data_IF_938159020941
#
_entry.id   IF_938159020941
#
_cell.length_a   1.000
_cell.length_b   1.000
_cell.length_c   1.000
_cell.angle_alpha   90.00
_cell.angle_beta   90.00
_cell.angle_gamma   90.00
#
_symmetry.space_group_name_H-M   'P 1'
#
loop_
_entity.id
_entity.type
_entity.pdbx_description
1 polymer ?
#
# COMPACT_ATOMS: atom_id res chain seq x y z
N UNK A 1 -15.77 3.15 37.63
CA UNK A 1 -14.82 4.30 37.55
C UNK A 1 -13.78 3.66 36.30
N UNK A 2 -13.39 4.84 35.33
CA UNK A 2 -12.70 4.34 34.35
C UNK A 2 -11.08 4.54 34.62
N UNK A 3 -10.63 3.34 34.19
CA UNK A 3 -9.23 3.28 34.74
C UNK A 3 -8.25 4.70 33.75
N UNK A 4 -7.15 5.02 34.90
CA UNK A 4 -6.24 6.24 33.98
C UNK A 4 -5.53 5.76 32.94
N UNK A 5 -6.72 6.21 31.70
CA UNK A 5 -5.16 6.33 30.65
C UNK A 5 -4.62 7.14 30.17
N UNK A 6 -3.88 7.43 29.68
CA UNK A 6 -2.44 8.42 28.84
C UNK A 6 -2.90 8.54 27.28
N UNK A 7 -3.72 9.44 26.77
CA UNK A 7 -3.81 9.20 25.34
C UNK A 7 -2.45 9.42 24.70
N UNK A 8 -1.60 8.77 23.44
CA UNK A 8 -0.60 8.83 22.90
C UNK A 8 -0.66 9.13 21.28
N UNK A 9 -2.05 8.51 20.76
CA UNK A 9 -2.52 9.04 19.34
C UNK A 9 -4.02 9.19 18.99
N UNK A 10 -4.20 10.27 18.43
CA UNK A 10 -5.61 10.24 17.58
C UNK A 10 -5.28 10.62 16.22
N UNK A 11 -6.33 10.24 15.47
CA UNK A 11 -6.27 10.49 13.78
C UNK A 11 -7.69 9.87 13.58
N UNK A 12 -7.58 9.44 12.29
CA UNK A 12 -8.25 8.70 10.98
C UNK A 12 -7.62 7.37 10.73
N UNK A 13 -8.52 6.56 10.62
CA UNK A 13 -8.19 5.13 9.89
C UNK A 13 -7.32 5.34 8.03
N UNK A 14 -8.20 6.24 7.62
CA UNK A 14 -7.61 7.33 6.20
C UNK A 14 -6.78 7.66 6.21
N UNK A 15 -5.77 7.92 7.36
CA UNK A 15 -4.72 8.56 7.51
C UNK A 15 -3.25 7.73 7.93
N UNK A 16 -4.00 6.66 8.88
CA UNK A 16 -3.06 5.79 9.21
C UNK A 16 -3.93 4.17 9.62
N UNK A 17 -3.62 3.11 8.95
CA UNK A 17 -4.28 1.94 8.87
C UNK A 17 -4.25 1.21 10.35
N UNK A 18 -5.11 0.65 10.36
CA UNK A 18 -5.07 -0.32 11.85
C UNK A 18 -4.17 -0.96 12.39
N UNK A 19 -3.53 -1.64 10.68
CA UNK A 19 -2.52 -2.66 10.96
C UNK A 19 -1.20 -1.51 11.89
N UNK A 20 -1.08 -0.41 10.43
CA UNK A 20 0.16 0.22 11.25
C UNK A 20 -0.15 0.38 12.38
N UNK A 21 -1.00 0.77 13.38
CA UNK A 21 -1.51 1.35 14.80
C UNK A 21 -1.23 0.02 15.46
N UNK A 22 -1.34 -1.05 15.42
CA UNK A 22 -0.75 -2.48 15.77
C UNK A 22 0.31 -2.63 15.66
N UNK A 23 0.73 -2.63 14.70
CA UNK A 23 2.53 -2.66 14.53
C UNK A 23 3.39 -1.74 15.26
N UNK A 24 3.03 -0.02 15.54
CA UNK A 24 3.06 0.62 16.18
C UNK A 24 2.89 0.47 17.92
N UNK A 25 2.12 -0.42 18.18
CA UNK A 25 1.70 -0.92 19.29
C UNK A 25 2.55 -2.05 20.11
N UNK A 26 2.80 -3.05 19.41
CA UNK A 26 3.76 -4.03 18.98
C UNK A 26 5.22 -3.76 19.10
N UNK A 27 5.82 -2.81 18.20
CA UNK A 27 7.36 -2.14 18.57
C UNK A 27 7.38 -1.60 19.78
N UNK A 28 6.60 -0.18 19.91
CA UNK A 28 6.08 -0.08 21.37
C UNK A 28 6.12 -0.52 22.87
N UNK A 29 5.41 -1.82 22.92
CA UNK A 29 5.07 -2.62 23.59
C UNK A 29 3.95 -2.11 24.49
N UNK A 30 3.08 -1.19 23.85
CA UNK A 30 2.12 -0.48 24.33
C UNK A 30 1.29 -1.38 25.32
N UNK A 31 1.09 -1.01 26.48
CA UNK A 31 -0.31 -1.82 27.29
C UNK A 31 -1.15 -0.74 27.34
N UNK A 32 -3.01 -1.15 26.99
CA UNK A 32 -3.50 0.64 26.53
C UNK A 32 -5.00 -0.25 25.95
N UNK A 33 -5.59 0.55 25.22
CA UNK A 33 -6.98 0.38 24.45
C UNK A 33 -6.32 0.97 22.90
N UNK A 34 -6.99 0.58 21.63
CA UNK A 34 -7.41 0.89 20.81
C UNK A 34 -8.39 0.70 20.55
N UNK A 35 -8.89 2.36 20.07
CA UNK A 35 -10.26 2.98 20.27
C UNK A 35 -10.99 3.13 19.07
N UNK A 36 -11.46 2.75 18.30
CA UNK A 36 -12.15 3.09 16.97
C UNK A 36 -13.80 3.72 17.22
N UNK A 37 -14.23 5.08 17.30
CA UNK A 37 -14.96 5.37 17.18
C UNK A 37 -16.28 5.00 17.34
N UNK A 38 -17.64 4.80 17.67
CA UNK A 38 -18.77 3.98 16.96
C UNK A 38 -18.53 2.65 16.53
N UNK A 39 -17.32 2.09 16.38
CA UNK A 39 -17.29 0.85 15.66
C UNK A 39 -16.74 -0.47 16.91
N UNK A 40 -16.01 -0.02 17.78
CA UNK A 40 -15.15 -1.14 18.53
C UNK A 40 -13.55 -0.50 19.68
N UNK A 41 -13.01 -1.55 20.04
CA UNK A 41 -12.30 -1.53 21.24
C UNK A 41 -11.11 -2.56 20.98
N UNK A 42 -9.69 -2.37 20.91
CA UNK A 42 -8.81 -3.75 20.95
C UNK A 42 -8.08 -2.88 22.13
N UNK A 43 -8.18 -4.25 22.91
CA UNK A 43 -7.27 -4.22 24.21
C UNK A 43 -5.75 -3.98 24.00
N UNK A 44 -4.74 -3.65 24.63
CA UNK A 44 -3.30 -3.79 23.71
C UNK A 44 -2.75 -4.72 25.41
N UNK A 45 -1.91 -6.15 25.18
CA UNK A 45 -1.19 -6.33 26.25
C UNK A 45 0.26 -6.37 26.09
N UNK A 46 1.39 -5.66 26.24
CA UNK A 46 2.13 -5.50 25.96
C UNK A 46 2.81 -5.41 24.61
N UNK A 47 2.09 -4.40 23.46
CA UNK A 47 1.87 -4.94 22.21
C UNK A 47 1.19 -6.08 21.69
N UNK A 48 0.75 -6.60 22.30
CA UNK A 48 0.10 -7.87 21.86
C UNK A 48 -1.21 -7.47 21.74
N UNK A 49 -2.29 -8.14 20.90
CA UNK A 49 -3.50 -7.85 20.62
C UNK A 49 -4.13 -8.66 21.71
N UNK A 50 -5.02 -8.09 22.61
CA UNK A 50 -5.77 -8.89 23.71
C UNK A 50 -7.32 -8.98 23.56
N UNK A 51 -8.21 -8.99 24.09
CA UNK A 51 -9.44 -8.86 23.77
C UNK A 51 -9.90 -7.96 22.69
N UNK A 52 -10.46 -8.06 22.22
CA UNK A 52 -11.22 -7.46 20.70
C UNK A 52 -12.64 -7.23 20.95
N UNK A 53 -13.15 -6.26 20.64
CA UNK A 53 -14.78 -5.81 20.53
C UNK A 53 -15.44 -4.90 19.61
N UNK A 54 -16.02 -5.44 18.47
CA UNK A 54 -16.76 -4.85 17.66
C UNK A 54 -18.20 -4.85 17.25
N UNK A 55 -18.80 -3.93 17.90
CA UNK A 55 -20.28 -4.24 17.35
C UNK A 55 -20.86 -5.60 18.98
N UNK A 56 -21.61 -6.69 18.44
CA UNK A 56 -21.72 -7.66 19.05
C UNK A 56 -20.69 -8.87 18.57
N UNK A 57 -19.59 -8.70 17.91
CA UNK A 57 -18.40 -9.65 17.39
C UNK A 57 -17.34 -9.18 18.92
N UNK A 58 -16.63 -10.48 19.08
CA UNK A 58 -15.45 -10.59 19.89
C UNK A 58 -14.66 -11.28 19.41
N UNK A 59 -13.00 -11.04 20.04
CA UNK A 59 -11.79 -11.66 19.11
C UNK A 59 -11.84 -11.80 17.87
N UNK A 60 -11.19 -12.68 17.67
CA UNK A 60 -11.08 -13.05 16.06
C UNK A 60 -11.93 -12.24 14.89
N UNK A 61 -12.89 -12.42 15.11
CA UNK A 61 -14.45 -11.58 14.00
C UNK A 61 -14.59 -10.38 14.67
N UNK A 62 -14.58 -10.02 15.48
CA UNK A 62 -14.67 -8.78 15.58
C UNK A 62 -12.58 -7.71 15.10
N UNK A 63 -12.15 -8.28 15.69
CA UNK A 63 -10.65 -7.95 14.48
C UNK A 63 -10.40 -8.08 13.25
N UNK A 64 -11.19 -8.77 12.49
CA UNK A 64 -11.35 -9.36 11.19
C UNK A 64 -12.21 -7.85 10.73
N UNK A 65 -13.22 -7.50 11.65
CA UNK A 65 -14.42 -6.49 11.15
C UNK A 65 -13.82 -5.47 11.14
N UNK A 66 -13.00 -5.13 12.10
CA UNK A 66 -12.28 -3.75 12.43
C UNK A 66 -11.12 -3.27 11.16
N UNK A 67 -10.57 -4.25 10.99
CA UNK A 67 -9.58 -4.41 9.98
C UNK A 67 -10.04 -4.45 8.53
N UNK A 68 -11.24 -4.78 8.31
CA UNK A 68 -11.90 -4.38 6.83
C UNK A 68 -12.44 -3.04 6.80
N UNK A 69 -12.55 -2.15 7.54
CA UNK A 69 -12.42 -1.07 7.60
C UNK A 69 -11.57 0.24 7.70
N UNK A 70 -11.62 0.78 6.52
CA UNK A 70 -10.54 1.76 6.41
C UNK A 70 -10.76 3.46 6.71
N UNK A 71 -11.87 3.84 7.15
CA UNK A 71 -12.35 5.18 7.74
C UNK A 71 -12.64 4.92 9.33
N UNK A 72 -12.44 5.51 9.93
CA UNK A 72 -12.94 6.28 11.45
C UNK A 72 -12.43 6.80 12.39
N UNK A 73 -12.16 7.61 13.31
CA UNK A 73 -11.74 8.12 14.18
C UNK A 73 -11.26 7.51 14.85
N UNK A 74 -9.99 6.94 15.56
CA UNK A 74 -9.29 6.24 16.74
C UNK A 74 -8.36 7.35 17.52
N UNK A 75 -8.27 6.74 19.06
CA UNK A 75 -7.58 6.88 19.81
C UNK A 75 -7.17 5.56 20.10
N UNK A 76 -5.53 5.60 20.44
CA UNK A 76 -4.57 4.72 21.06
C UNK A 76 -3.92 5.65 22.10
N UNK A 77 -4.62 4.86 23.49
CA UNK A 77 -4.08 5.20 25.06
C UNK A 77 -3.62 4.30 25.45
N UNK A 78 -2.48 4.72 26.72
CA UNK A 78 -1.50 3.61 27.50
C UNK A 78 -2.91 3.29 28.82
N UNK A 79 -2.82 2.64 29.35
CA UNK A 79 -2.72 2.14 30.65
C UNK A 79 -3.25 0.65 30.75
N UNK A 80 -3.71 0.04 32.31
CA UNK A 80 -3.65 -1.55 32.36
C UNK A 80 -5.11 -1.68 32.20
N UNK A 81 -4.72 -2.12 31.47
CA UNK A 81 -6.01 -3.21 30.37
C UNK A 81 -6.31 -4.51 31.35
N UNK A 82 -7.44 -4.81 32.01
CA UNK A 82 -7.39 -6.11 32.51
C UNK A 82 -7.69 -7.11 31.92
N UNK A 83 -7.09 -8.79 32.36
CA UNK A 83 -7.01 -9.46 31.75
C UNK A 83 -5.35 -9.79 31.26
N UNK A 84 -5.37 -11.45 30.65
CA UNK A 84 -4.11 -11.68 30.11
C UNK A 84 -4.36 -12.85 29.14
N UNK A 85 -5.85 -12.38 28.26
CA UNK A 85 -6.11 -13.10 27.16
C UNK A 85 -5.27 -12.21 26.16
N UNK A 86 -4.41 -12.82 25.48
CA UNK A 86 -4.05 -12.67 23.98
C UNK A 86 -5.54 -13.38 22.83
N UNK A 87 -6.10 -12.20 21.91
CA UNK A 87 -6.15 -12.60 20.44
C UNK A 87 -5.45 -13.70 19.72
N UNK A 88 -6.55 -15.20 19.47
CA UNK A 88 -5.52 -15.48 18.84
C UNK A 88 -5.54 -15.33 17.16
N UNK A 89 -4.49 -15.73 16.54
CA UNK A 89 -4.34 -15.74 15.05
C UNK A 89 -4.84 -14.54 13.85
N UNK A 90 -3.62 -12.95 14.95
CA UNK A 90 -3.71 -12.13 14.60
C UNK A 90 -3.64 -11.74 13.23
N UNK A 91 -2.51 -12.92 12.45
CA UNK A 91 -2.35 -12.16 11.36
C UNK A 91 -3.08 -12.59 10.43
N UNK A 92 -3.79 -13.84 10.66
CA UNK A 92 -5.19 -14.45 10.01
C UNK A 92 -6.47 -13.34 9.79
N UNK A 93 -6.56 -13.20 10.64
CA UNK A 93 -7.59 -11.79 10.57
C UNK A 93 -7.54 -10.73 9.79
N UNK A 94 -5.96 -10.31 10.11
CA UNK A 94 -5.90 -9.06 9.31
C UNK A 94 -5.60 -9.60 7.50
N UNK A 95 -5.38 -11.10 7.15
CA UNK A 95 -5.10 -11.42 5.93
C UNK A 95 -6.73 -11.21 5.26
N UNK A 96 -7.06 -11.93 5.94
CA UNK A 96 -8.44 -12.18 5.43
C UNK A 96 -9.54 -10.77 5.22
N UNK A 97 -9.23 -10.10 6.55
CA UNK A 97 -9.76 -8.63 6.27
C UNK A 97 -9.36 -7.67 4.72
N UNK A 98 -8.28 -8.18 4.59
CA UNK A 98 -7.61 -7.46 3.24
C UNK A 98 -8.07 -8.30 1.86
N UNK A 99 -8.77 -9.68 2.14
CA UNK A 99 -8.96 -10.27 0.86
C UNK A 99 -10.73 -10.34 0.91
N UNK A 100 -11.42 -9.67 2.12
CA UNK A 100 -12.99 -9.83 1.90
C UNK A 100 -12.61 -8.32 1.20
N UNK A 101 -12.02 -7.32 1.72
CA UNK A 101 -12.30 -5.58 1.14
C UNK A 101 -12.23 -6.16 -0.47
N UNK A 102 -11.08 -6.83 -0.11
CA UNK A 102 -10.95 -7.05 -2.31
C UNK A 102 -12.54 -7.66 -2.76
N UNK A 103 -13.06 -8.61 -2.12
CA UNK A 103 -14.71 -9.32 -2.69
C UNK A 103 -15.75 -8.19 -2.55
N UNK A 104 -15.19 -7.46 -1.54
CA UNK A 104 -16.46 -6.24 -0.81
C UNK A 104 -16.96 -5.81 -2.55
N UNK A 105 -15.71 -5.06 -3.08
CA UNK A 105 -15.40 -4.50 -4.25
C UNK A 105 -16.06 -4.60 -5.72
N UNK A 106 -16.02 -6.25 -5.56
CA UNK A 106 -16.65 -7.01 -6.64
C UNK A 106 -18.48 -6.90 -5.90
N UNK A 107 -18.83 -7.40 -4.94
CA UNK A 107 -19.91 -7.85 -4.26
C UNK A 107 -20.98 -6.48 -3.89
N UNK A 108 -20.35 -5.42 -3.39
CA UNK A 108 -21.30 -4.27 -2.88
C UNK A 108 -22.46 -3.31 -3.97
N UNK A 109 -21.98 -3.55 -4.79
CA UNK A 109 -23.08 -2.76 -5.98
C UNK A 109 -23.83 -3.97 -6.36
N UNK A 110 -23.71 -5.60 -6.30
CA UNK A 110 -24.35 -6.28 -7.55
C UNK A 110 -25.79 -6.36 -6.59
N UNK A 111 -26.69 -6.72 -7.66
CA UNK A 111 -28.12 -6.89 -7.34
C UNK A 111 -28.19 -8.37 -7.24
N UNK A 112 -28.47 -8.99 -5.75
CA UNK A 112 -28.73 -10.43 -5.67
C UNK A 112 -30.85 -10.30 -5.10
N UNK A 113 -30.93 -11.57 -6.15
CA UNK A 113 -32.03 -11.96 -5.85
C UNK A 113 -31.81 -14.29 -5.48
N UNK A 114 -32.99 -14.44 -4.72
CA UNK A 114 -33.17 -15.67 -4.40
C UNK A 114 -33.64 -16.61 -5.28
N UNK A 115 -33.07 -17.84 -6.17
CA UNK A 115 -33.66 -18.81 -6.96
C UNK A 115 -34.57 -19.21 -6.41
N UNK A 116 -35.85 -19.27 -7.58
CA UNK A 116 -36.93 -19.29 -7.14
C UNK A 116 -37.52 -21.44 -6.45
N UNK A 117 -36.64 -22.03 -7.18
CA UNK A 117 -36.59 -23.36 -7.61
C UNK A 117 -35.48 -24.14 -6.35
N UNK A 118 -34.98 -23.31 -5.64
CA UNK A 118 -34.16 -23.58 -4.54
C UNK A 118 -34.55 -22.59 -3.34
N UNK A 119 -35.46 -23.50 -2.08
CA UNK A 119 -36.13 -22.58 -1.11
C UNK A 119 -34.60 -22.68 -0.38
N UNK A 120 -34.74 -21.29 0.25
CA UNK A 120 -33.05 -20.60 1.70
C UNK A 120 -33.44 -21.81 2.69
N UNK A 121 -32.43 -22.35 3.05
CA UNK A 121 -32.36 -22.84 4.21
C UNK A 121 -31.90 -22.09 5.70
N UNK A 122 -32.50 -21.10 6.56
CA UNK A 122 -32.07 -20.07 7.41
C UNK A 122 -30.52 -21.40 8.20
N UNK A 123 -29.28 -20.80 8.04
CA UNK A 123 -28.27 -20.83 8.62
C UNK A 123 -28.00 -20.50 10.38
N UNK A 124 -28.78 -19.77 10.35
CA UNK A 124 -28.53 -19.13 12.00
C UNK A 124 -27.65 -17.50 11.70
N UNK A 125 -26.90 -17.80 10.38
CA UNK A 125 -26.21 -16.52 10.38
C UNK A 125 -26.24 -15.22 9.95
N UNK A 126 -25.66 -14.76 9.67
CA UNK A 126 -26.22 -12.59 9.84
C UNK A 126 -26.76 -12.83 8.41
N UNK A 127 -26.09 -13.19 7.43
CA UNK A 127 -26.58 -13.25 6.05
C UNK A 127 -28.50 -13.53 5.77
N UNK A 128 -28.82 -14.44 6.69
CA UNK A 128 -30.08 -15.21 7.45
C UNK A 128 -31.33 -14.19 6.71
N UNK A 129 -31.01 -13.24 7.68
CA UNK A 129 -31.78 -11.75 7.48
C UNK A 129 -31.87 -10.55 6.17
N UNK A 130 -30.90 -10.62 5.46
CA UNK A 130 -30.11 -9.94 4.30
C UNK A 130 -31.01 -11.11 3.56
N UNK A 131 -30.76 -12.45 3.48
CA UNK A 131 -31.82 -12.97 2.07
C UNK A 131 -33.03 -12.71 2.13
N UNK A 132 -33.63 -12.52 2.85
CA UNK A 132 -34.96 -12.67 3.29
C UNK A 132 -35.66 -11.24 2.66
N UNK A 133 -34.30 -10.23 2.34
CA UNK A 133 -34.62 -8.70 1.97
C UNK A 133 -34.21 -8.70 0.35
N UNK A 134 -34.13 -9.59 -0.07
CA UNK A 134 -33.27 -9.47 -1.69
C UNK A 134 -34.39 -9.53 -2.37
N UNK A 135 -34.90 -8.75 -3.08
CA UNK A 135 -35.67 -8.13 -3.68
C UNK A 135 -35.47 -8.05 -5.13
N UNK A 136 -34.21 -8.16 -5.89
CA UNK A 136 -34.23 -8.24 -6.98
C UNK A 136 -33.91 -6.75 -7.37
N UNK A 137 -33.53 -5.60 -6.70
CA UNK A 137 -33.71 -4.16 -7.09
C UNK A 137 -32.60 -3.55 -6.07
N UNK A 138 -32.58 -3.77 -5.26
CA UNK A 138 -31.46 -3.04 -4.12
C UNK A 138 -29.83 -3.57 -4.24
N UNK A 139 -28.61 -3.04 -4.08
CA UNK A 139 -27.71 -3.95 -4.14
C UNK A 139 -27.51 -4.26 -2.76
N UNK A 140 -26.65 -5.30 -2.32
CA UNK A 140 -26.07 -6.14 -1.35
C UNK A 140 -25.26 -4.96 -0.12
N UNK A 141 -25.01 -4.09 -0.78
CA UNK A 141 -24.41 -3.01 -0.07
C UNK A 141 -25.49 -2.20 0.51
N UNK A 142 -26.63 -1.55 0.18
CA UNK A 142 -27.84 -1.23 0.80
C UNK A 142 -28.37 -1.82 1.67
N UNK A 143 -28.47 -3.45 1.67
CA UNK A 143 -28.98 -4.04 2.23
C UNK A 143 -28.20 -4.36 3.87
N UNK A 144 -26.53 -4.51 3.67
CA UNK A 144 -26.11 -4.30 4.87
C UNK A 144 -25.72 -3.31 5.62
N UNK A 145 -25.77 -1.76 4.43
CA UNK A 145 -25.56 -0.88 5.36
C UNK A 145 -26.62 -0.33 6.92
N UNK A 146 -27.66 -0.89 6.81
CA UNK A 146 -28.13 -1.12 8.19
C UNK A 146 -28.08 -1.84 9.42
N UNK A 147 -27.35 -2.78 9.14
CA UNK A 147 -26.60 -3.77 9.90
C UNK A 147 -24.95 -3.86 9.98
N UNK A 148 -24.87 -2.70 10.93
CA UNK A 148 -23.27 -2.32 11.26
C UNK A 148 -22.41 -3.68 11.81
N UNK A 149 -21.36 -3.65 11.81
CA UNK A 149 -20.70 -4.83 12.13
C UNK A 149 -20.76 -6.34 11.91
N UNK A 150 -21.44 -6.62 10.50
CA UNK A 150 -21.83 -7.98 10.25
C UNK A 150 -21.24 -8.27 8.66
N UNK A 151 -20.53 -7.03 8.16
CA UNK A 151 -20.11 -7.10 6.86
C UNK A 151 -18.83 -8.05 6.36
N UNK A 152 -17.99 -8.26 7.35
CA UNK A 152 -17.06 -9.69 6.92
C UNK A 152 -18.05 -10.74 6.95
N UNK A 153 -18.96 -10.94 7.88
CA UNK A 153 -19.87 -11.92 7.96
C UNK A 153 -20.47 -12.40 6.66
N UNK A 154 -21.07 -11.51 5.94
CA UNK A 154 -22.15 -11.40 5.24
C UNK A 154 -21.36 -11.66 3.75
N UNK A 155 -20.23 -11.02 3.89
CA UNK A 155 -19.43 -11.55 2.53
C UNK A 155 -19.21 -13.11 2.07
N UNK A 156 -18.70 -13.81 3.15
CA UNK A 156 -18.17 -14.96 2.68
C UNK A 156 -19.70 -16.03 2.54
N UNK A 157 -20.68 -16.00 3.62
CA UNK A 157 -22.16 -16.58 3.31
C UNK A 157 -22.77 -16.07 1.97
N UNK A 158 -22.79 -14.84 1.54
CA UNK A 158 -23.16 -14.05 -0.28
C UNK A 158 -22.63 -15.11 -1.43
N UNK A 159 -21.15 -14.92 -1.05
CA UNK A 159 -20.28 -15.83 -2.02
C UNK A 159 -20.59 -17.34 -2.13
N UNK A 160 -20.67 -17.93 -0.87
CA UNK A 160 -21.19 -19.43 -0.67
C UNK A 160 -22.61 -19.71 -1.57
N UNK A 161 -23.37 -18.45 -0.78
CA UNK A 161 -25.10 -18.65 -1.47
C UNK A 161 -24.97 -18.53 -3.10
N UNK A 162 -24.19 -17.61 -3.74
CA UNK A 162 -24.11 -17.71 -5.26
C UNK A 162 -23.31 -19.36 -5.65
N UNK A 163 -22.07 -19.72 -5.19
CA UNK A 163 -21.57 -20.81 -5.33
C UNK A 163 -22.24 -22.50 -5.40
N UNK A 164 -23.27 -22.05 -4.80
CA UNK A 164 -24.34 -22.87 -4.56
C UNK A 164 -25.36 -22.51 -5.36
N UNK A 165 -25.80 -21.53 -5.61
CA UNK A 165 -26.84 -21.05 -6.79
C UNK A 165 -27.77 -21.12 -5.88
N UNK A 166 -28.15 -21.02 -4.56
CA UNK A 166 -29.23 -20.41 -3.69
C UNK A 166 -29.78 -18.89 -4.39
N UNK A 167 -28.80 -18.26 -4.29
CA UNK A 167 -29.15 -16.69 -4.76
C UNK A 167 -28.10 -16.46 -6.42
N UNK A 168 -28.84 -15.38 -7.25
CA UNK A 168 -28.35 -15.25 -7.76
C UNK A 168 -28.20 -13.56 -8.44
N UNK A 169 -27.16 -13.55 -9.53
CA UNK A 169 -26.90 -12.18 -9.73
C UNK A 169 -27.65 -11.22 -10.72
N UNK A 170 -28.72 -10.21 -10.31
CA UNK A 170 -29.45 -10.25 -11.18
C UNK A 170 -28.93 -9.30 -12.65
N UNK A 171 -28.95 -9.44 -13.75
CA UNK A 171 -28.11 -8.28 -15.03
C UNK A 171 -29.15 -7.40 -15.44
N UNK A 172 -28.50 -6.05 -16.18
CA UNK A 172 -29.38 -5.00 -16.27
C UNK A 172 -30.03 -4.49 -15.31
N UNK A 173 -29.90 -4.49 -14.38
CA UNK A 173 -29.90 -2.99 -13.44
C UNK A 173 -28.33 -2.11 -13.46
N UNK A 174 -29.20 -0.80 -13.86
CA UNK A 174 -28.68 0.27 -13.69
C UNK A 174 -27.51 0.13 -12.53
N UNK A 175 -26.14 -0.13 -12.62
CA UNK A 175 -25.08 0.08 -11.52
C UNK A 175 -25.59 1.44 -11.09
N UNK A 176 -25.67 1.90 -9.73
CA UNK A 176 -26.01 3.18 -9.32
C UNK A 176 -24.90 3.42 -9.35
N UNK A 177 -24.60 5.19 -9.85
CA UNK A 177 -23.23 5.78 -9.82
C UNK A 177 -22.77 5.70 -8.73
N UNK A 178 -21.24 5.37 -8.13
CA UNK A 178 -21.06 5.89 -6.67
C UNK A 178 -21.51 7.10 -5.96
N UNK A 179 -21.74 7.54 -4.78
CA UNK A 179 -22.24 8.83 -4.62
C UNK A 179 -21.67 9.75 -4.94
N UNK A 180 -22.04 10.78 -6.21
CA UNK A 180 -20.89 11.82 -6.07
C UNK A 180 -20.39 12.66 -5.29
N UNK A 181 -18.74 12.26 -5.37
CA UNK A 181 -18.17 13.03 -3.77
C UNK A 181 -18.77 14.44 -4.29
N UNK A 182 -19.09 15.48 -3.37
CA UNK A 182 -19.47 16.76 -3.51
C UNK A 182 -18.22 17.02 -4.06
N UNK A 183 -18.31 17.31 -5.37
CA UNK A 183 -17.70 18.11 -6.15
C UNK A 183 -18.09 19.84 -6.11
N UNK A 184 -17.49 20.48 -5.21
CA UNK A 184 -17.93 22.03 -5.37
C UNK A 184 -16.47 22.45 -4.58
N UNK A 185 -15.58 23.00 -5.92
CA UNK A 185 -14.75 23.97 -5.93
C UNK A 185 -14.08 23.54 -7.02
N UNK A 186 -13.36 24.75 -7.94
CA UNK A 186 -12.08 24.65 -9.21
C UNK A 186 -11.19 24.48 -8.42
N UNK A 187 -11.00 23.39 -7.63
CA UNK A 187 -9.52 23.74 -6.46
C UNK A 187 -8.27 23.45 -7.15
N UNK A 188 -7.05 23.88 -7.06
CA UNK A 188 -6.18 23.92 -7.89
C UNK A 188 -5.45 22.20 -8.17
N UNK A 189 -5.80 21.47 -7.07
CA UNK A 189 -5.99 20.05 -7.26
C UNK A 189 -6.44 19.26 -8.41
N UNK A 190 -7.76 20.04 -8.88
CA UNK A 190 -8.74 19.49 -9.48
C UNK A 190 -7.90 20.14 -11.28
N UNK A 191 -7.74 21.26 -11.05
CA UNK A 191 -6.92 21.39 -12.81
C UNK A 191 -5.88 20.73 -12.97
N UNK A 192 -5.30 20.75 -11.77
CA UNK A 192 -3.74 19.33 -12.20
C UNK A 192 -4.36 18.08 -12.45
N UNK A 193 -5.06 17.54 -11.49
CA UNK A 193 -5.58 16.14 -12.30
C UNK A 193 -6.17 15.95 -13.40
N UNK A 194 -6.90 17.09 -13.77
CA UNK A 194 -7.28 16.46 -15.05
C UNK A 194 -6.26 16.90 -16.13
N UNK A 195 -5.32 18.08 -15.93
CA UNK A 195 -4.69 18.10 -17.26
C UNK A 195 -3.68 16.98 -17.10
N UNK A 196 -3.45 16.71 -15.87
CA UNK A 196 -2.54 15.16 -16.21
C UNK A 196 -3.58 14.41 -17.38
N UNK A 197 -4.98 13.60 -16.38
CA UNK A 197 -5.46 12.82 -17.53
C UNK A 197 -6.04 13.33 -18.88
N UNK A 198 -5.53 14.52 -19.35
CA UNK A 198 -5.86 15.16 -20.70
C UNK A 198 -4.26 15.11 -21.13
N UNK A 199 -3.22 14.74 -20.37
CA UNK A 199 -2.25 14.61 -20.94
C UNK A 199 -1.76 12.96 -21.52
N UNK A 200 -2.45 12.53 -20.28
CA UNK A 200 -2.50 10.85 -20.60
C UNK A 200 -3.47 10.72 -21.82
N UNK A 201 -4.11 11.04 -22.48
CA UNK A 201 -5.04 10.75 -23.53
C UNK A 201 -4.33 11.22 -24.86
N UNK A 202 -3.23 11.91 -24.99
CA UNK A 202 -2.59 12.97 -25.99
C UNK A 202 -3.05 14.24 -26.02
N UNK A 203 -3.80 14.62 -24.89
CA UNK A 203 -4.50 15.88 -25.49
C UNK A 203 -4.04 17.33 -24.93
N UNK A 204 -2.74 17.43 -25.70
CA UNK A 204 -1.67 18.33 -24.71
C UNK A 204 -2.02 19.98 -24.79
N UNK A 205 -2.56 20.42 -25.94
CA UNK A 205 -2.81 21.97 -25.91
C UNK A 205 -4.01 22.28 -24.79
N UNK A 206 -5.03 21.27 -24.55
CA UNK A 206 -6.26 20.92 -23.62
C UNK A 206 -5.41 21.15 -22.34
N UNK A 207 -4.63 20.22 -21.76
CA UNK A 207 -3.86 19.73 -20.83
C UNK A 207 -3.13 21.19 -20.14
N UNK A 208 -2.52 22.09 -21.18
CA UNK A 208 -1.74 22.95 -20.97
C UNK A 208 -2.32 24.04 -20.85
N UNK A 209 -3.52 24.10 -21.31
CA UNK A 209 -4.57 25.26 -20.75
C UNK A 209 -5.33 25.26 -19.61
N UNK A 210 -5.39 24.32 -18.87
CA UNK A 210 -5.51 23.63 -17.48
C UNK A 210 -4.70 24.16 -16.49
N UNK A 211 -3.33 23.23 -17.00
CA UNK A 211 -2.32 23.70 -16.05
C UNK A 211 -1.86 24.89 -16.14
N UNK A 212 -1.85 25.86 -16.78
CA UNK A 212 -1.72 27.14 -16.85
C UNK A 212 -2.23 27.90 -15.99
N UNK A 213 -3.35 27.67 -15.73
CA UNK A 213 -4.73 28.20 -15.37
C UNK A 213 -4.43 28.01 -13.64
N UNK A 214 -3.77 26.46 -13.29
CA UNK A 214 -3.54 26.04 -11.72
C UNK A 214 -2.08 26.47 -11.76
N UNK A 215 -1.24 27.10 -12.51
CA UNK A 215 -0.31 27.98 -12.09
C UNK A 215 -0.71 29.24 -11.67
N UNK A 216 -1.41 29.51 -12.67
CA UNK A 216 -1.90 31.24 -11.95
C UNK A 216 -2.44 31.09 -10.62
N UNK A 217 -2.50 30.17 -10.07
CA UNK A 217 -3.44 29.79 -8.58
C UNK A 217 -2.03 29.61 -7.30
N UNK A 218 -1.25 29.20 -7.87
CA UNK A 218 0.27 28.59 -7.29
C UNK A 218 1.25 29.27 -8.25
N UNK A 219 2.20 30.61 -8.57
CA UNK A 219 3.16 30.79 -9.44
C UNK A 219 4.70 30.41 -8.37
N UNK A 220 4.91 30.07 -7.71
CA UNK A 220 6.20 29.53 -6.89
C UNK A 220 5.64 27.81 -7.45
N UNK A 221 5.61 27.46 -7.72
CA UNK A 221 5.28 25.76 -7.78
C UNK A 221 6.75 25.29 -8.97
N UNK A 222 7.35 24.84 -7.98
CA UNK A 222 8.57 24.10 -8.53
C UNK A 222 8.42 23.02 -9.45
N UNK A 223 7.45 22.52 -9.54
CA UNK A 223 6.74 21.42 -10.62
C UNK A 223 6.94 21.43 -12.32
N UNK A 224 6.79 22.84 -12.58
CA UNK A 224 6.66 23.00 -13.55
C UNK A 224 8.08 23.84 -14.17
N UNK A 225 9.14 24.52 -13.52
CA UNK A 225 10.28 25.30 -13.69
C UNK A 225 11.17 24.36 -14.69
N UNK A 226 11.08 22.96 -14.40
CA UNK A 226 12.18 21.90 -14.56
C UNK A 226 11.53 21.70 -16.39
N UNK A 227 10.53 21.98 -16.68
CA UNK A 227 9.98 21.05 -18.37
C UNK A 227 10.42 22.58 -19.26
N UNK A 228 11.39 23.58 -18.79
CA UNK A 228 11.76 24.09 -20.21
C UNK A 228 13.16 24.85 -20.60
N UNK A 229 14.48 23.77 -19.62
CA UNK A 229 15.06 23.91 -20.05
C UNK A 229 16.55 22.72 -21.09
N UNK A 230 17.71 23.51 -21.77
CA UNK A 230 18.14 22.62 -22.49
C UNK A 230 19.29 21.60 -21.91
N UNK A 231 20.00 20.73 -22.75
CA UNK A 231 20.30 19.15 -22.56
C UNK A 231 21.48 19.17 -23.46
N UNK A 232 22.71 19.21 -22.96
CA UNK A 232 23.94 18.57 -24.22
C UNK A 232 24.22 17.08 -23.64
N UNK A 233 24.70 16.72 -25.02
CA UNK A 233 24.65 15.08 -25.67
C UNK A 233 25.81 14.31 -24.96
N UNK A 234 25.42 13.29 -24.79
CA UNK A 234 25.98 11.77 -24.51
C UNK A 234 27.17 11.95 -25.53
N UNK A 235 28.55 11.02 -24.99
CA UNK A 235 29.14 10.94 -25.82
C UNK A 235 29.78 8.67 -25.73
N UNK A 236 29.28 7.70 -26.05
CA UNK A 236 29.38 6.59 -26.00
C UNK A 236 30.73 5.91 -26.46
N UNK A 237 31.25 4.91 -25.52
CA UNK A 237 32.58 4.55 -26.39
C UNK A 237 32.77 3.19 -26.08
N UNK A 238 32.98 2.39 -27.35
CA UNK A 238 32.78 0.91 -27.55
C UNK A 238 34.29 0.06 -26.75
N UNK A 239 33.67 -1.08 -26.38
CA UNK A 239 34.77 -2.14 -25.86
C UNK A 239 35.44 -3.05 -26.56
N UNK A 240 36.52 -3.19 -26.57
CA UNK A 240 37.05 -5.09 -26.91
C UNK A 240 37.38 -6.31 -25.98
N UNK A 241 37.16 -7.83 -26.38
CA UNK A 241 37.40 -8.21 -25.08
C UNK A 241 39.11 -9.06 -25.19
N UNK A 242 38.96 -9.22 -24.23
CA UNK A 242 40.58 -10.24 -23.49
C UNK A 242 40.51 -10.30 -22.01
N UNK A 243 40.74 -11.73 -22.18
CA UNK A 243 40.63 -12.27 -20.85
C UNK A 243 41.74 -11.39 -19.49
N UNK A 244 40.82 -10.61 -18.60
CA UNK A 244 41.90 -10.11 -17.62
C UNK A 244 41.23 -10.24 -16.31
N UNK A 245 41.73 -10.93 -15.43
CA UNK A 245 40.79 -10.74 -13.86
C UNK A 245 39.63 -9.98 -13.76
N UNK A 246 38.40 -10.38 -13.27
CA UNK A 246 37.47 -9.44 -13.53
C UNK A 246 37.35 -8.00 -12.98
N UNK A 247 37.68 -7.39 -13.06
CA UNK A 247 37.14 -6.08 -12.48
C UNK A 247 36.50 -6.03 -11.79
N UNK A 248 36.22 -4.96 -10.91
CA UNK A 248 35.31 -5.00 -9.45
C UNK A 248 33.80 -4.49 -10.41
N UNK A 249 34.05 -3.69 -10.97
CA UNK A 249 32.86 -3.43 -12.07
C UNK A 249 32.03 -4.71 -12.43
N UNK A 250 33.13 -5.56 -12.90
CA UNK A 250 32.47 -6.73 -13.56
C UNK A 250 31.98 -7.47 -12.77
N UNK A 251 32.98 -7.68 -11.76
CA UNK A 251 32.13 -8.50 -10.39
C UNK A 251 30.75 -8.01 -9.92
N UNK A 252 30.52 -6.73 -9.65
CA UNK A 252 29.51 -6.23 -9.18
C UNK A 252 28.42 -6.24 -9.96
N UNK A 253 28.66 -6.02 -11.39
CA UNK A 253 27.48 -6.47 -12.48
C UNK A 253 26.85 -8.06 -12.70
N UNK A 254 27.98 -8.66 -12.45
CA UNK A 254 27.94 -10.10 -11.97
C UNK A 254 26.74 -10.66 -10.87
N UNK A 255 27.13 -10.02 -9.64
CA UNK A 255 26.19 -9.91 -8.72
C UNK A 255 24.52 -9.52 -9.10
N UNK A 256 24.60 -8.20 -9.87
CA UNK A 256 23.29 -7.21 -10.09
C UNK A 256 22.51 -8.36 -11.12
N UNK A 257 23.08 -9.16 -12.33
CA UNK A 257 22.42 -10.09 -12.85
C UNK A 257 22.19 -11.35 -12.04
N UNK A 258 22.68 -11.92 -11.44
CA UNK A 258 22.32 -13.05 -10.49
C UNK A 258 21.47 -12.44 -9.59
N UNK A 259 21.01 -11.33 -8.88
CA UNK A 259 20.57 -10.93 -8.24
C UNK A 259 18.72 -10.51 -9.03
N UNK A 260 19.59 -10.32 -10.02
CA UNK A 260 17.67 -10.46 -11.15
C UNK A 260 17.22 -11.59 -11.81
N UNK A 261 17.82 -12.67 -11.78
CA UNK A 261 18.15 -13.87 -12.37
C UNK A 261 17.71 -15.05 -10.77
N UNK A 262 17.80 -14.73 -9.94
CA UNK A 262 18.03 -15.30 -8.47
C UNK A 262 16.80 -15.17 -7.84
N UNK A 263 16.20 -14.19 -7.97
CA UNK A 263 15.24 -13.70 -7.37
C UNK A 263 14.17 -13.25 -8.21
N UNK A 264 12.86 -13.88 -8.74
CA UNK A 264 11.87 -14.04 -10.10
C UNK A 264 11.06 -12.64 -9.84
N UNK A 265 11.21 -11.75 -8.68
CA UNK A 265 10.26 -10.48 -8.78
C UNK A 265 11.02 -9.36 -8.58
N UNK A 266 12.48 -9.36 -8.75
CA UNK A 266 13.65 -8.15 -9.34
C UNK A 266 13.96 -8.17 -11.00
N UNK A 267 13.70 -7.03 -11.28
CA UNK A 267 13.29 -7.07 -13.09
C UNK A 267 14.30 -6.11 -13.18
N UNK A 268 15.16 -5.55 -12.23
CA UNK A 268 16.73 -4.95 -12.57
C UNK A 268 17.44 -4.24 -11.31
N UNK A 269 18.71 -4.12 -11.63
CA UNK A 269 19.47 -3.65 -10.34
C UNK A 269 20.16 -2.60 -10.91
N UNK A 270 21.02 -1.94 -10.06
CA UNK A 270 21.88 -0.83 -10.53
C UNK A 270 22.55 -0.46 -9.08
N UNK A 271 23.77 -0.35 -9.22
CA UNK A 271 25.15 0.19 -8.14
C UNK A 271 25.35 1.67 -8.67
N UNK A 272 24.79 2.40 -8.22
CA UNK A 272 24.97 4.30 -7.83
C UNK A 272 26.16 4.50 -7.06
N UNK A 273 27.04 5.58 -7.45
CA UNK A 273 27.86 6.02 -6.05
C UNK A 273 26.96 7.36 -5.34
N UNK A 274 27.47 8.07 -4.57
CA UNK A 274 26.80 9.30 -4.29
C UNK A 274 26.59 10.33 -4.70
N UNK A 275 27.61 10.29 -6.08
CA UNK A 275 27.47 11.38 -6.71
C UNK A 275 26.51 11.70 -7.97
N UNK A 276 25.81 10.09 -7.73
CA UNK A 276 25.02 9.67 -9.21
C UNK A 276 25.53 9.34 -10.30
N UNK A 277 27.05 8.57 -10.09
CA UNK A 277 27.65 7.85 -11.38
C UNK A 277 27.14 6.46 -11.34
N UNK A 278 26.38 5.75 -12.18
CA UNK A 278 26.68 4.65 -12.45
C UNK A 278 27.86 3.78 -12.31
N UNK A 279 27.98 2.90 -11.52
CA UNK A 279 29.23 2.00 -11.35
C UNK A 279 29.03 0.94 -12.04
N UNK A 280 27.93 0.21 -11.60
CA UNK A 280 27.39 -1.05 -12.30
C UNK A 280 26.01 -1.16 -12.62
N UNK A 281 25.63 -1.51 -13.55
CA UNK A 281 24.02 -2.00 -13.90
C UNK A 281 23.24 -3.34 -14.81
N UNK A 282 22.05 -3.65 -14.23
CA UNK A 282 21.68 -4.97 -14.69
C UNK A 282 20.06 -4.50 -14.90
N UNK A 283 20.22 -3.38 -15.75
CA UNK A 283 18.86 -2.86 -16.34
C UNK A 283 18.41 -3.32 -17.57
N UNK A 284 17.23 -2.89 -17.57
CA UNK A 284 16.40 -3.99 -19.35
C UNK A 284 16.99 -2.53 -20.71
N UNK A 285 16.72 -3.05 -21.54
CA UNK A 285 16.87 -1.83 -22.61
C UNK A 285 16.75 -1.06 -23.05
N UNK A 286 15.87 -1.03 -22.70
CA UNK A 286 14.53 0.51 -22.71
C UNK A 286 14.73 0.96 -21.54
N UNK A 287 15.32 0.78 -20.40
CA UNK A 287 15.84 2.11 -19.47
C UNK A 287 17.29 2.73 -19.53
N UNK A 288 17.39 3.83 -19.10
CA UNK A 288 18.17 4.24 -19.59
C UNK A 288 18.92 4.80 -17.91
N UNK A 289 20.48 4.45 -18.40
CA UNK A 289 21.29 4.17 -16.81
C UNK A 289 21.44 5.86 -16.57
N UNK A 290 21.76 6.74 -16.90
CA UNK A 290 21.56 7.37 -16.70
C UNK A 290 20.65 8.32 -15.79
N UNK A 291 19.51 8.05 -15.98
CA UNK A 291 18.19 8.20 -15.39
C UNK A 291 17.62 7.42 -14.54
N UNK A 292 18.44 6.27 -14.11
CA UNK A 292 18.44 5.52 -12.89
C UNK A 292 19.34 6.20 -11.89
N UNK A 293 20.85 6.56 -12.55
CA UNK A 293 21.67 7.10 -11.55
C UNK A 293 20.89 8.56 -10.83
N UNK A 294 20.75 9.02 -11.74
CA UNK A 294 20.44 10.90 -11.38
C UNK A 294 18.86 10.45 -10.41
N UNK A 295 18.00 9.63 -10.86
CA UNK A 295 16.89 9.53 -9.93
C UNK A 295 17.38 8.97 -8.17
N UNK A 296 18.20 7.56 -8.50
CA UNK A 296 19.24 7.36 -7.09
C UNK A 296 19.30 8.10 -6.14
N UNK A 297 20.10 9.05 -6.74
CA UNK A 297 21.22 10.09 -6.37
C UNK A 297 20.28 11.40 -5.68
N UNK A 298 19.16 11.65 -6.11
CA UNK A 298 18.21 12.17 -5.71
C UNK A 298 17.55 11.88 -4.69
N UNK A 299 16.89 10.55 -5.05
CA UNK A 299 16.34 9.79 -3.71
C UNK A 299 17.22 9.99 -2.06
N UNK A 300 18.30 9.55 -2.18
CA UNK A 300 19.47 8.92 -1.69
C UNK A 300 19.78 10.41 -0.54
N UNK A 301 20.29 11.71 -1.62
CA UNK A 301 20.13 12.72 -1.17
C UNK A 301 19.27 13.23 -0.19
N UNK A 302 17.78 13.23 -0.47
CA UNK A 302 16.75 13.26 -0.13
C UNK A 302 16.59 12.69 1.45
N UNK A 303 17.04 10.98 1.12
CA UNK A 303 16.35 10.34 2.49
C UNK A 303 17.99 10.51 3.40
N UNK A 304 18.73 10.44 3.09
CA UNK A 304 19.65 11.29 4.05
C UNK A 304 19.48 12.33 4.87
N UNK A 305 18.89 13.85 4.23
CA UNK A 305 18.87 14.76 4.91
C UNK A 305 17.17 14.84 6.05
N UNK A 306 16.41 13.48 5.17
CA UNK A 306 15.31 13.31 6.24
C UNK A 306 15.84 12.43 7.32
N UNK A 307 16.61 11.46 7.57
CA UNK A 307 17.16 10.84 8.02
C UNK A 307 17.80 11.65 9.39
N UNK A 308 18.43 12.33 8.85
CA UNK A 308 19.45 14.00 9.69
C UNK A 308 18.89 14.41 10.53
N UNK A 309 17.91 15.30 9.53
CA UNK A 309 17.02 16.62 10.15
C UNK A 309 16.03 15.94 10.75
N UNK A 310 15.22 14.81 11.43
CA UNK A 310 14.86 13.99 11.76
C UNK A 310 15.05 12.95 12.63
N UNK A 311 16.51 12.61 13.05
CA UNK A 311 17.55 12.59 14.05
C UNK A 311 16.93 10.80 14.16
N UNK A 312 16.88 10.29 12.92
CA UNK A 312 16.70 8.70 12.43
C UNK A 312 18.03 7.98 12.36
N UNK A 313 18.97 8.45 12.98
CA UNK A 313 20.71 7.66 12.98
C UNK A 313 20.78 7.94 10.90
N UNK A 314 21.48 6.51 10.72
CA UNK A 314 21.96 6.41 9.27
C UNK A 314 21.39 6.17 8.34
N UNK A 315 21.10 6.45 6.84
CA UNK A 315 20.16 5.70 5.97
C UNK A 315 20.28 4.65 6.00
N UNK A 316 19.39 3.60 5.82
CA UNK A 316 19.73 2.31 5.51
C UNK A 316 19.16 2.11 4.00
N UNK A 317 17.84 2.38 4.16
CA UNK A 317 16.78 1.89 3.12
C UNK A 317 15.05 3.00 2.81
N UNK A 318 15.35 3.08 1.78
CA UNK A 318 13.91 3.77 1.34
C UNK A 318 13.54 2.68 0.01
N UNK A 319 12.07 3.08 -0.20
CA UNK A 319 11.07 2.11 -0.71
C UNK A 319 10.37 3.38 -1.18
N UNK A 320 10.20 3.22 -2.77
CA UNK A 320 8.83 3.54 -3.25
C UNK A 320 7.75 2.16 -3.79
N UNK A 321 6.75 2.68 -3.23
CA UNK A 321 5.72 1.78 -4.11
C UNK A 321 5.15 2.54 -5.43
N UNK A 322 5.01 2.16 -6.46
CA UNK A 322 4.32 2.40 -7.76
C UNK A 322 3.07 1.85 -7.98
N UNK A 323 2.29 1.92 -8.86
CA UNK A 323 1.12 1.03 -8.97
C UNK A 323 1.90 -0.46 -9.89
N UNK A 324 2.77 -0.35 -10.28
CA UNK A 324 3.18 -1.51 -11.35
C UNK A 324 4.39 -2.12 -10.74
N UNK A 325 5.13 -1.61 -9.30
CA UNK A 325 5.94 -2.56 -8.49
C UNK A 325 6.58 -1.26 -7.56
N UNK A 326 8.13 -1.83 -7.14
CA UNK A 326 8.35 -1.23 -6.43
C UNK A 326 10.09 -0.95 -6.95
N UNK A 327 10.36 0.15 -6.16
CA UNK A 327 11.62 0.90 -6.67
C UNK A 327 12.10 1.09 -4.82
N UNK A 328 13.67 0.31 -4.78
CA UNK A 328 14.36 0.00 -3.74
C UNK A 328 15.52 0.49 -3.39
N UNK A 329 15.97 1.45 -3.04
CA UNK A 329 17.20 1.56 -2.73
C UNK A 329 18.57 1.51 -1.25
N UNK A 330 19.24 0.73 -1.35
CA UNK A 330 19.68 0.22 -0.27
C UNK A 330 21.25 0.63 -0.50
N UNK A 331 21.76 1.50 1.01
CA UNK A 331 23.08 1.63 0.83
C UNK A 331 24.33 0.18 0.96
N UNK A 332 25.28 0.50 0.17
CA UNK A 332 25.87 -0.72 0.15
C UNK A 332 27.46 0.12 0.20
N UNK A 333 28.03 -0.27 0.84
CA UNK A 333 29.43 0.18 1.44
C UNK A 333 28.92 1.70 2.00
N UNK A 334 30.28 2.53 1.97
CA UNK A 334 30.33 3.77 2.61
C UNK A 334 29.89 5.19 1.35
N UNK A 335 29.84 4.27 0.26
CA UNK A 335 29.75 5.48 -0.84
C UNK A 335 29.20 5.11 -1.70
N UNK A 336 28.15 4.19 -1.61
CA UNK A 336 27.29 3.90 -2.99
C UNK A 336 25.64 3.66 -2.39
N UNK A 337 24.75 2.82 -3.53
CA UNK A 337 23.55 3.00 -3.38
C UNK A 337 23.20 1.68 -4.22
N UNK A 338 22.97 0.49 -3.62
CA UNK A 338 21.73 -0.51 -4.32
C UNK A 338 20.77 -0.36 -5.04
N UNK A 339 20.50 0.14 -6.03
CA UNK A 339 18.59 0.37 -6.40
C UNK A 339 18.21 -0.84 -7.45
N UNK A 340 16.94 -1.13 -7.10
CA UNK A 340 16.24 -2.32 -7.11
C UNK A 340 15.09 -2.22 -8.08
N UNK A 341 14.51 -2.94 -8.85
CA UNK A 341 13.04 -2.83 -9.44
C UNK A 341 12.76 -4.01 -9.11
N UNK A 342 11.24 -4.23 -8.61
CA UNK A 342 10.65 -5.48 -8.37
C UNK A 342 9.14 -5.38 -8.71
N UNK A 343 8.55 -6.32 -9.82
CA UNK A 343 7.28 -6.63 -9.81
C UNK A 343 6.21 -6.10 -8.67
N UNK A 344 4.87 -5.86 -8.61
CA UNK A 344 3.73 -5.90 -7.71
C UNK A 344 3.45 -6.47 -6.68
N UNK A 345 3.77 -7.45 -7.47
CA UNK A 345 4.05 -9.19 -7.02
C UNK A 345 4.35 -9.77 -6.15
N UNK A 346 5.72 -8.41 -5.92
CA UNK A 346 7.06 -9.18 -4.81
C UNK A 346 6.67 -9.83 -3.50
N UNK A 347 7.53 -10.75 -3.62
CA UNK A 347 7.53 -10.73 -2.31
C UNK A 347 8.04 -10.40 -1.07
N UNK A 348 8.35 -9.25 -0.56
CA UNK A 348 9.56 -8.20 -0.31
C UNK A 348 10.12 -8.84 0.32
N UNK A 349 9.46 -9.57 1.71
CA UNK A 349 10.41 -10.64 2.69
C UNK A 349 11.74 -10.88 2.32
N UNK A 350 11.61 -11.54 0.83
CA UNK A 350 12.44 -12.57 -0.16
C UNK A 350 13.57 -11.17 -0.42
N UNK A 351 12.68 -10.47 -1.55
CA UNK A 351 13.81 -9.07 -1.99
C UNK A 351 14.25 -8.81 -0.78
N UNK A 352 14.19 -8.19 0.44
CA UNK A 352 15.07 -7.61 1.12
C UNK A 352 16.04 -8.54 1.71
N UNK A 353 15.62 -9.57 1.64
CA UNK A 353 16.54 -10.49 2.07
C UNK A 353 17.94 -10.90 1.11
N UNK A 354 17.48 -10.58 0.17
CA UNK A 354 18.38 -10.80 -1.09
C UNK A 354 19.52 -9.26 -1.49
N UNK A 355 18.53 -8.10 -1.36
CA UNK A 355 19.07 -6.98 -1.53
C UNK A 355 20.29 -7.01 -0.24
N UNK A 356 19.77 -7.37 0.72
CA UNK A 356 20.35 -7.09 1.85
C UNK A 356 21.91 -8.08 1.68
N UNK A 357 22.07 -8.71 1.30
CA UNK A 357 23.01 -10.17 0.84
C UNK A 357 24.03 -9.54 0.09
N UNK A 358 23.39 -9.14 -1.28
CA UNK A 358 24.24 -8.28 -2.49
C UNK A 358 24.56 -6.97 -2.03
N UNK A 359 24.00 -6.05 -1.16
CA UNK A 359 24.13 -4.81 -0.32
C UNK A 359 25.77 -5.00 0.31
N UNK A 360 25.75 -6.18 0.79
CA UNK A 360 26.53 -6.49 1.80
C UNK A 360 27.95 -7.23 1.20
N UNK A 361 27.88 -7.65 -0.03
CA UNK A 361 29.07 -7.94 -0.69
C UNK A 361 29.17 -7.00 -1.90
N UNK A 362 28.61 -6.77 -2.37
CA UNK A 362 29.15 -5.10 -3.35
C UNK A 362 29.26 -3.74 -2.62
N UNK A 363 29.55 -4.30 -1.46
CA UNK A 363 29.70 -3.50 -0.41
C UNK A 363 31.38 -3.76 0.24
N UNK A 364 31.89 -4.71 0.09
CA UNK A 364 32.95 -5.57 0.28
C UNK A 364 34.14 -5.02 -1.55
N UNK A 365 33.11 -5.12 -2.12
CA UNK A 365 34.11 -5.15 -3.76
C UNK A 365 34.34 -3.45 -3.90
N UNK A 366 33.22 -2.67 -3.52
CA UNK A 366 33.88 -1.08 -3.00
C UNK A 366 35.08 -0.91 -2.09
N UNK A 367 34.70 -1.32 -0.98
CA UNK A 367 35.83 -1.02 0.17
C UNK A 367 35.43 -0.89 1.03
#
# INVERSE_FOLDING_TARGET
MRPRSTELLRGDLRDVSLVSLLQLAQVEAISGWLRIEGRGEISLLKGHVGTVACGRLTGVEALRELAFHDRGRFVLARGEPAGDRTCDNVPFALMDAYRLRDEWKRLADTVLRRVDDKPWKPTGGPFDPIVLELDGRRSLAELVDPHPGITTLVIDAALDALRLGLVERVHGVPRRPPPLAVVDSEDYDDLVDRGRELTRRGEFDAAEALLRRALARRPDDRAVQQVAGPRPASRRGRARPGGSPMTRSEQISKLLRNLSTTTPDIEAAAVVDNDGLLIASALPADVEDDRVAAMSAALLGMSERIVRELARGEFSLVMVRGSQGFAILARTGADAVLTVLATEAAKLGLVFLDISRAAKEIGRLLG
#
